data_IF_498794353976
#
_entry.id   IF_498794353976
#
_cell.length_a   1.000
_cell.length_b   1.000
_cell.length_c   1.000
_cell.angle_alpha   90.00
_cell.angle_beta   90.00
_cell.angle_gamma   90.00
#
_symmetry.space_group_name_H-M   'P 1'
#
loop_
_entity.id
_entity.type
_entity.pdbx_description
1 polymer ?
#
# COMPACT_ATOMS: atom_id res chain seq x y z
N UNK A 1 3.49 -16.13 28.68
CA UNK A 1 4.02 -14.63 28.14
C UNK A 1 2.30 -14.48 26.85
N UNK A 2 1.73 -13.54 26.71
CA UNK A 2 1.08 -13.11 24.94
C UNK A 2 1.82 -13.17 24.32
N UNK A 3 2.03 -14.04 22.90
CA UNK A 3 2.40 -14.15 21.45
C UNK A 3 2.24 -12.23 21.00
N UNK A 4 3.05 -11.59 20.96
CA UNK A 4 3.01 -10.27 20.26
C UNK A 4 2.27 -10.73 18.46
N UNK A 5 1.30 -9.96 18.19
CA UNK A 5 0.59 -9.56 17.41
C UNK A 5 0.55 -8.61 16.07
N UNK A 6 1.04 -8.84 15.00
CA UNK A 6 0.99 -7.40 14.07
C UNK A 6 0.11 -7.99 12.87
N UNK A 7 -0.39 -6.92 12.70
CA UNK A 7 -1.39 -6.67 11.54
C UNK A 7 -0.40 -5.93 10.21
N UNK A 8 -0.63 -6.06 9.02
CA UNK A 8 0.01 -5.63 8.39
C UNK A 8 -0.95 -5.90 7.01
N UNK A 9 -1.52 -4.57 6.43
CA UNK A 9 -2.63 -4.16 5.46
C UNK A 9 -2.06 -3.60 4.41
N UNK A 10 -2.36 -3.90 3.38
CA UNK A 10 -1.53 -3.81 2.04
C UNK A 10 -2.96 -3.18 0.72
N UNK A 11 -2.72 -2.19 0.01
CA UNK A 11 -2.79 -1.67 -0.84
C UNK A 11 -2.41 -1.31 -1.84
N UNK A 12 -2.74 -1.07 -3.00
CA UNK A 12 -1.83 -0.42 -4.60
C UNK A 12 -2.47 0.73 -5.13
N UNK A 13 -1.71 1.44 -5.67
CA UNK A 13 -2.23 2.17 -6.36
C UNK A 13 -1.28 2.46 -8.15
N UNK A 14 -2.18 2.32 -9.32
CA UNK A 14 -1.50 2.22 -10.39
C UNK A 14 -1.86 0.70 -10.89
N UNK A 15 -1.86 0.37 -12.24
CA UNK A 15 -2.04 -0.82 -12.75
C UNK A 15 -1.03 -1.70 -13.51
N UNK A 16 -1.13 -3.17 -12.61
CA UNK A 16 0.45 -4.15 -12.78
C UNK A 16 0.67 -4.12 -14.26
N UNK A 17 -0.58 -4.10 -15.39
CA UNK A 17 -0.35 -4.23 -16.92
C UNK A 17 0.52 -3.63 -17.53
N UNK A 18 1.05 -3.86 -18.32
CA UNK A 18 2.12 -3.46 -19.26
C UNK A 18 1.66 -3.68 -20.88
N UNK A 19 1.26 -4.86 -20.95
CA UNK A 19 0.67 -5.20 -22.32
C UNK A 19 -0.69 -5.76 -22.32
N UNK A 20 -1.26 -5.28 -23.13
CA UNK A 20 -3.03 -5.81 -23.64
C UNK A 20 -2.60 -7.18 -23.98
N UNK A 21 -3.99 -8.02 -24.20
CA UNK A 21 -4.03 -9.06 -24.38
C UNK A 21 -3.74 -9.65 -25.94
N UNK A 22 -3.39 -8.42 -26.71
CA UNK A 22 -3.41 -8.34 -28.28
C UNK A 22 -1.50 -8.33 -28.42
N UNK A 23 -0.42 -8.10 -27.33
CA UNK A 23 0.74 -7.94 -26.97
C UNK A 23 0.78 -6.35 -27.17
N UNK A 24 0.05 -5.21 -27.05
CA UNK A 24 0.72 -4.27 -27.27
C UNK A 24 0.86 -3.74 -26.12
N UNK A 25 1.88 -3.04 -25.55
CA UNK A 25 2.36 -2.17 -24.80
C UNK A 25 1.75 -0.44 -24.35
N UNK A 26 1.03 -0.98 -23.35
CA UNK A 26 -0.52 0.17 -22.82
C UNK A 26 0.39 1.20 -22.30
N UNK A 27 1.80 1.01 -21.58
CA UNK A 27 2.69 1.86 -21.01
C UNK A 27 2.84 2.71 -22.16
N UNK A 28 3.16 2.84 -23.11
CA UNK A 28 3.85 3.26 -24.37
C UNK A 28 2.84 4.11 -24.83
N UNK A 29 1.94 3.28 -24.72
CA UNK A 29 0.68 4.38 -25.19
C UNK A 29 -0.32 5.06 -24.12
N UNK A 30 0.44 5.49 -23.51
CA UNK A 30 -0.37 6.52 -22.41
C UNK A 30 -1.90 5.23 -21.93
N UNK A 31 -1.92 4.71 -22.17
CA UNK A 31 -3.34 3.53 -21.41
C UNK A 31 -3.05 2.66 -20.44
N UNK A 32 -1.71 2.70 -19.93
CA UNK A 32 -1.83 2.23 -18.49
C UNK A 32 -0.68 2.63 -17.70
N UNK A 33 -0.61 3.06 -16.49
CA UNK A 33 0.46 4.16 -15.46
C UNK A 33 1.34 3.60 -15.88
N UNK A 34 2.65 4.46 -16.06
CA UNK A 34 3.93 3.93 -15.48
C UNK A 34 4.85 3.02 -14.15
N UNK A 35 4.38 3.74 -13.24
CA UNK A 35 4.51 2.61 -11.84
C UNK A 35 2.92 2.01 -11.45
N UNK A 36 3.78 1.09 -10.63
CA UNK A 36 2.91 0.34 -9.61
C UNK A 36 3.53 0.40 -8.35
N UNK A 37 2.90 1.34 -7.37
CA UNK A 37 3.14 1.58 -6.29
C UNK A 37 2.60 0.38 -5.09
N UNK A 38 3.07 -0.54 -3.98
CA UNK A 38 2.25 -0.94 -2.86
C UNK A 38 2.31 -0.08 -1.59
N UNK A 39 1.80 0.42 -1.07
CA UNK A 39 2.09 0.59 0.88
C UNK A 39 1.62 -0.26 1.43
N UNK A 40 2.37 -0.71 2.54
CA UNK A 40 2.14 -1.58 3.37
C UNK A 40 1.65 -0.87 5.07
N UNK A 41 1.09 -0.76 5.41
CA UNK A 41 0.32 -0.18 7.02
C UNK A 41 0.69 -1.32 8.05
N UNK A 42 1.74 -1.09 8.82
CA UNK A 42 1.99 -1.93 9.96
C UNK A 42 1.26 -1.47 11.34
N UNK A 43 0.73 -2.27 12.25
CA UNK A 43 -0.05 -1.99 13.44
C UNK A 43 -0.15 -3.17 14.10
N UNK A 44 0.21 -2.49 15.70
CA UNK A 44 -0.15 -3.94 16.66
C UNK A 44 -1.75 -4.23 16.93
N UNK A 45 -2.67 -3.43 17.54
CA UNK A 45 -3.67 -2.99 17.61
C UNK A 45 -4.58 -2.37 16.27
N UNK A 46 -5.31 -3.49 15.78
CA UNK A 46 -6.38 -2.86 14.91
C UNK A 46 -7.53 -2.62 14.63
N UNK A 47 -7.58 -2.81 15.79
CA UNK A 47 -8.95 -2.10 16.82
C UNK A 47 -9.15 -0.84 17.10
N UNK A 48 -8.23 -0.08 17.71
CA UNK A 48 -7.93 0.99 18.06
C UNK A 48 -7.41 1.64 16.73
N UNK A 49 -7.49 1.27 15.59
CA UNK A 49 -7.05 2.00 14.24
C UNK A 49 -8.00 1.90 13.97
N UNK A 50 -9.30 0.74 13.47
CA UNK A 50 -10.46 1.16 13.14
C UNK A 50 -11.02 1.82 13.66
N UNK A 51 -11.33 2.06 15.15
CA UNK A 51 -12.17 3.05 15.81
C UNK A 51 -11.45 4.33 15.51
N UNK A 52 -10.35 4.52 15.23
CA UNK A 52 -9.70 5.81 15.28
C UNK A 52 -10.08 6.50 13.57
N UNK A 53 -10.40 5.67 12.62
CA UNK A 53 -10.88 6.06 11.52
C UNK A 53 -12.49 6.08 11.34
N UNK A 54 -13.22 5.43 12.20
CA UNK A 54 -14.44 5.61 12.38
C UNK A 54 -14.59 7.13 12.81
N UNK A 55 -14.22 7.28 14.22
CA UNK A 55 -14.40 8.51 14.56
C UNK A 55 -13.82 9.96 13.68
N UNK A 56 -13.13 9.61 13.13
CA UNK A 56 -12.40 10.45 12.43
C UNK A 56 -13.44 11.27 11.16
N UNK A 57 -14.09 9.61 10.63
CA UNK A 57 -14.96 9.62 9.34
C UNK A 57 -16.00 10.60 10.17
N UNK A 58 -16.52 9.95 11.40
CA UNK A 58 -17.54 10.83 12.44
C UNK A 58 -17.43 12.43 12.38
N UNK A 59 -16.11 12.81 12.44
CA UNK A 59 -16.03 14.17 12.77
C UNK A 59 -16.34 14.81 11.62
N UNK A 60 -16.09 14.22 10.32
CA UNK A 60 -15.89 15.24 8.93
C UNK A 60 -17.21 15.63 8.69
N UNK A 61 -18.44 14.36 8.86
CA UNK A 61 -19.63 14.21 8.33
C UNK A 61 -20.21 15.51 9.48
N UNK A 62 -19.71 15.71 10.86
CA UNK A 62 -20.19 17.05 11.49
C UNK A 62 -19.68 18.83 11.05
N UNK A 63 -18.95 18.25 10.11
CA UNK A 63 -18.06 19.43 9.74
C UNK A 63 -18.75 20.28 8.75
N UNK A 64 -19.19 21.27 9.36
CA UNK A 64 -19.94 22.54 8.77
C UNK A 64 -19.65 22.98 7.01
N UNK A 65 -18.31 23.17 7.26
CA UNK A 65 -17.32 23.45 5.67
C UNK A 65 -17.52 22.59 4.92
N UNK A 66 -17.61 21.20 5.50
CA UNK A 66 -17.98 20.07 4.38
C UNK A 66 -19.31 19.81 4.03
N UNK A 67 -20.12 20.17 4.61
CA UNK A 67 -21.67 19.54 5.00
C UNK A 67 -22.25 20.11 2.87
N UNK A 68 -21.97 21.38 2.27
CA UNK A 68 -21.83 21.47 0.85
C UNK A 68 -21.71 19.65 -0.02
N UNK A 69 -20.31 19.44 0.43
CA UNK A 69 -18.99 18.30 -0.14
C UNK A 69 -20.25 17.30 0.40
N UNK A 70 -21.08 17.11 1.04
CA UNK A 70 -22.07 15.36 1.54
C UNK A 70 -23.26 15.68 1.08
N UNK A 71 -23.23 15.58 -0.35
CA UNK A 71 -24.91 15.83 -0.82
C UNK A 71 -25.67 14.24 -1.22
N UNK A 72 -26.62 14.05 -1.78
CA UNK A 72 -26.89 12.64 -2.04
C UNK A 72 -26.01 11.98 -3.11
N UNK A 73 -25.59 12.74 -3.76
CA UNK A 73 -24.74 12.31 -4.72
C UNK A 73 -23.22 11.73 -4.58
N UNK A 74 -23.18 11.88 -3.04
CA UNK A 74 -21.82 11.60 -2.67
C UNK A 74 -21.91 11.45 -1.05
N UNK A 75 -21.59 9.73 -0.62
CA UNK A 75 -22.16 9.54 0.62
C UNK A 75 -20.31 8.76 0.90
N UNK A 76 -20.00 9.49 2.06
CA UNK A 76 -18.72 9.29 2.81
C UNK A 76 -18.64 7.98 3.79
N UNK A 77 -18.76 6.68 2.84
CA UNK A 77 -19.13 5.58 3.29
C UNK A 77 -17.95 4.97 3.54
N UNK A 78 -16.64 4.99 2.98
CA UNK A 78 -15.50 4.80 3.32
C UNK A 78 -14.65 5.84 2.70
N UNK A 79 -13.28 5.85 2.68
CA UNK A 79 -11.96 6.61 2.91
C UNK A 79 -11.68 6.19 1.24
N UNK A 80 -11.43 6.17 0.10
CA UNK A 80 -11.10 5.87 -0.79
C UNK A 80 -10.29 7.20 -1.65
N UNK A 81 -8.69 7.29 -1.97
CA UNK A 81 -8.12 8.59 -2.59
C UNK A 81 -8.44 8.97 -3.75
N UNK A 82 -8.92 8.08 -4.67
CA UNK A 82 -8.84 8.78 -5.90
C UNK A 82 -10.53 9.46 -6.26
N UNK A 83 -11.15 8.71 -5.40
CA UNK A 83 -12.92 9.35 -5.09
C UNK A 83 -13.53 10.52 -4.35
N UNK A 84 -12.34 10.23 -2.83
CA UNK A 84 -12.62 10.99 -2.53
C UNK A 84 -12.48 13.17 -3.27
N UNK A 85 -13.14 13.87 -2.83
CA UNK A 85 -12.76 15.15 -2.67
C UNK A 85 -11.82 15.23 -2.08
N UNK A 86 -10.93 16.68 -2.80
CA UNK A 86 -9.70 17.48 -2.61
C UNK A 86 -9.57 17.56 -1.09
N UNK A 87 -10.75 17.94 -0.51
CA UNK A 87 -11.02 19.01 0.74
C UNK A 87 -11.36 17.59 1.45
N UNK A 88 -11.98 16.60 1.56
CA UNK A 88 -11.58 15.28 2.69
C UNK A 88 -10.30 14.84 1.89
N UNK A 89 -9.99 14.54 1.32
CA UNK A 89 -8.38 13.73 0.87
C UNK A 89 -7.22 14.54 1.36
N UNK A 90 -7.32 15.64 1.84
CA UNK A 90 -6.56 16.65 2.73
C UNK A 90 -6.55 16.30 3.91
N UNK A 91 -7.67 16.29 4.24
CA UNK A 91 -7.93 16.26 6.00
C UNK A 91 -7.58 14.76 6.27
N UNK A 92 -7.97 14.01 5.51
CA UNK A 92 -7.48 12.04 5.93
C UNK A 92 -5.56 11.94 5.63
N UNK A 93 -5.31 13.09 4.68
CA UNK A 93 -3.95 13.05 4.90
C UNK A 93 -3.17 13.71 5.98
N UNK A 94 -3.89 15.00 6.30
CA UNK A 94 -3.61 15.45 7.74
C UNK A 94 -3.72 14.31 9.21
N UNK A 95 -4.92 13.58 9.15
CA UNK A 95 -5.54 12.35 10.23
C UNK A 95 -3.97 12.03 9.88
N UNK A 96 -3.39 11.20 9.02
CA UNK A 96 -2.76 10.03 9.06
C UNK A 96 -1.45 10.70 9.16
N UNK A 97 -0.94 11.49 9.17
CA UNK A 97 0.15 12.61 9.56
C UNK A 97 0.23 12.47 11.57
N UNK A 98 -0.65 12.35 11.73
CA UNK A 98 -0.67 12.85 13.50
C UNK A 98 -0.89 10.88 13.81
N UNK A 99 -1.29 9.54 12.66
CA UNK A 99 -1.11 8.09 13.48
C UNK A 99 0.02 7.95 13.87
N UNK A 100 0.66 7.85 15.04
CA UNK A 100 1.73 7.49 15.99
C UNK A 100 2.38 5.99 16.23
N UNK A 101 1.49 5.78 15.89
CA UNK A 101 1.29 4.21 16.45
C UNK A 101 1.35 2.92 15.11
N UNK A 102 1.40 3.80 14.16
CA UNK A 102 1.22 2.88 12.39
C UNK A 102 2.98 3.34 11.76
N UNK A 103 3.51 2.12 11.16
CA UNK A 103 4.78 2.07 10.36
C UNK A 103 4.72 1.78 9.10
N UNK A 104 5.10 2.73 8.21
CA UNK A 104 4.57 2.81 6.57
C UNK A 104 5.54 2.58 5.69
N UNK A 105 5.55 1.43 5.11
CA UNK A 105 6.74 1.35 4.05
C UNK A 105 6.32 1.08 3.10
N UNK A 106 6.64 1.23 1.69
CA UNK A 106 6.28 2.05 0.38
C UNK A 106 6.85 1.18 -0.45
N UNK A 107 6.44 0.57 -1.52
CA UNK A 107 7.65 -0.01 -2.70
C UNK A 107 6.95 0.69 -4.32
N UNK A 108 8.55 0.64 -4.60
CA UNK A 108 8.09 1.37 -6.36
C UNK A 108 8.19 0.81 -7.37
N UNK A 109 7.74 0.01 -8.15
CA UNK A 109 8.22 -0.42 -9.74
C UNK A 109 8.05 0.40 -10.62
N UNK A 110 8.79 1.09 -11.19
CA UNK A 110 8.87 1.33 -12.82
C UNK A 110 8.24 0.12 -13.65
N UNK A 111 7.39 0.00 -14.02
CA UNK A 111 6.93 -1.28 -14.95
C UNK A 111 7.71 -1.12 -16.27
N UNK A 112 8.46 -0.27 -16.91
CA UNK A 112 9.10 -0.50 -18.18
C UNK A 112 10.19 -0.86 -17.95
N UNK A 113 10.81 -0.76 -16.79
CA UNK A 113 12.48 -0.80 -16.73
C UNK A 113 12.28 -2.73 -15.91
N UNK A 114 11.37 -3.20 -15.51
CA UNK A 114 11.25 -4.43 -15.24
C UNK A 114 11.52 -5.74 -15.92
N UNK A 115 11.89 -6.79 -15.41
CA UNK A 115 12.29 -7.97 -15.89
C UNK A 115 11.21 -8.73 -17.53
N UNK A 116 11.12 -8.46 -18.44
CA UNK A 116 10.32 -9.06 -19.48
C UNK A 116 9.49 -10.15 -18.85
N UNK A 117 9.49 -11.16 -18.18
CA UNK A 117 8.94 -12.30 -17.43
C UNK A 117 7.54 -11.55 -16.62
N UNK A 118 8.31 -10.30 -16.09
CA UNK A 118 7.50 -9.57 -14.67
C UNK A 118 6.15 -8.45 -15.87
N UNK A 119 6.83 -8.03 -16.71
CA UNK A 119 6.42 -7.04 -17.69
C UNK A 119 5.00 -8.05 -18.37
N UNK A 120 5.46 -9.17 -18.19
CA UNK A 120 4.30 -9.82 -19.37
C UNK A 120 3.10 -10.94 -18.14
N UNK A 121 3.78 -10.71 -16.91
CA UNK A 121 2.84 -11.47 -16.26
C UNK A 121 2.48 -10.40 -14.68
N UNK A 122 1.12 -9.44 -14.78
CA UNK A 122 1.05 -8.60 -13.76
C UNK A 122 0.46 -9.29 -12.64
N UNK A 123 0.27 -10.48 -12.32
CA UNK A 123 0.47 -11.23 -11.18
C UNK A 123 1.39 -11.36 -10.35
N UNK A 124 2.58 -12.05 -11.22
CA UNK A 124 3.93 -12.42 -10.57
C UNK A 124 4.13 -10.80 -10.34
N UNK A 125 4.16 -9.93 -11.19
CA UNK A 125 4.56 -8.81 -10.81
C UNK A 125 4.46 -7.64 -9.67
N UNK A 126 2.94 -8.31 -9.12
CA UNK A 126 2.23 -8.14 -7.66
C UNK A 126 3.33 -8.48 -6.77
N UNK A 127 3.08 -9.64 -7.01
CA UNK A 127 3.54 -10.73 -5.63
C UNK A 127 5.08 -10.68 -5.63
N UNK A 128 5.89 -10.52 -6.80
CA UNK A 128 7.31 -9.95 -6.45
C UNK A 128 7.33 -8.73 -5.70
N UNK A 129 6.56 -7.86 -5.85
CA UNK A 129 6.46 -6.19 -4.83
C UNK A 129 6.35 -6.82 -3.45
N UNK A 130 5.03 -7.17 -3.75
CA UNK A 130 4.51 -7.87 -2.20
C UNK A 130 5.38 -8.92 -1.13
N UNK A 131 6.16 -9.37 -1.91
CA UNK A 131 7.47 -10.10 -1.22
C UNK A 131 8.47 -9.53 -0.91
N UNK A 132 8.61 -8.69 -1.70
CA UNK A 132 10.21 -7.64 -1.37
C UNK A 132 9.47 -6.79 -0.52
N UNK A 133 8.51 -6.49 -0.03
CA UNK A 133 7.86 -5.46 1.08
C UNK A 133 7.74 -6.31 2.45
N UNK A 134 7.34 -7.01 2.57
CA UNK A 134 6.69 -7.92 3.24
C UNK A 134 8.20 -8.31 3.98
N UNK A 135 9.22 -9.02 2.93
CA UNK A 135 10.34 -10.29 4.22
C UNK A 135 11.21 -9.58 5.15
N UNK A 136 11.22 -8.14 5.06
CA UNK A 136 11.53 -7.69 6.02
C UNK A 136 11.07 -6.99 7.44
N UNK A 137 9.78 -7.64 7.17
CA UNK A 137 8.93 -6.84 8.23
C UNK A 137 7.97 -8.02 8.44
N UNK A 138 8.32 -9.45 8.34
CA UNK A 138 7.16 -10.36 8.61
C UNK A 138 7.72 -11.16 9.85
N UNK A 139 9.30 -10.81 10.24
CA UNK A 139 9.98 -11.10 11.01
C UNK A 139 9.73 -10.59 12.43
N UNK A 140 9.31 -9.50 12.69
CA UNK A 140 9.61 -9.05 13.75
C UNK A 140 8.56 -9.08 14.91
N UNK A 141 7.49 -10.04 14.78
CA UNK A 141 6.62 -10.39 15.86
C UNK A 141 6.32 -12.12 15.43
N UNK A 142 5.64 -12.62 16.82
CA UNK A 142 5.43 -14.46 16.82
C UNK A 142 4.55 -14.35 15.97
N UNK A 143 3.61 -13.43 15.49
CA UNK A 143 2.23 -13.83 15.13
C UNK A 143 1.87 -12.46 13.80
N UNK A 144 2.14 -12.91 12.77
CA UNK A 144 1.75 -11.47 11.30
C UNK A 144 0.26 -12.44 10.31
N UNK A 145 -0.50 -11.11 10.88
CA UNK A 145 -2.15 -11.26 9.85
C UNK A 145 -1.52 -9.85 8.68
N UNK A 146 -1.12 -10.63 7.49
CA UNK A 146 -1.42 -9.91 6.26
C UNK A 146 -2.54 -9.68 5.18
N UNK A 147 -3.59 -8.68 5.37
CA UNK A 147 -4.57 -8.57 5.18
C UNK A 147 -4.31 -7.46 3.17
N UNK A 148 -4.67 -8.04 2.57
CA UNK A 148 -4.42 -7.49 1.35
C UNK A 148 -5.95 -7.13 0.75
N UNK A 149 -6.00 -5.61 -0.17
CA UNK A 149 -7.08 -4.75 -0.43
C UNK A 149 -7.56 -6.02 -1.95
N UNK A 150 -8.47 -6.00 -1.70
CA UNK A 150 -9.15 -6.85 -3.02
C UNK A 150 -9.57 -6.07 -3.72
N UNK A 151 -9.00 -6.43 -5.27
CA UNK A 151 -9.21 -5.99 -6.75
C UNK A 151 -10.17 -7.22 -6.78
N UNK A 152 -9.86 -8.04 -7.01
CA UNK A 152 -9.81 -9.48 -7.62
C UNK A 152 -11.08 -10.71 -7.15
N UNK A 153 -11.88 -10.84 -7.72
CA UNK A 153 -12.72 -11.90 -7.42
C UNK A 153 -12.16 -13.45 -7.40
N UNK A 154 -10.90 -13.69 -8.31
CA UNK A 154 -10.08 -14.64 -8.95
C UNK A 154 -9.51 -15.72 -7.51
N UNK A 155 -10.25 -16.61 -6.68
CA UNK A 155 -9.55 -17.43 -5.82
C UNK A 155 -7.51 -17.52 -6.81
N UNK A 156 -7.71 -17.96 -7.55
CA UNK A 156 -6.32 -18.50 -8.22
C UNK A 156 -5.15 -17.41 -7.95
N UNK A 157 -5.57 -16.43 -8.63
CA UNK A 157 -4.46 -15.19 -8.48
C UNK A 157 -4.10 -14.57 -7.03
N UNK A 158 -5.20 -14.75 -6.13
CA UNK A 158 -4.72 -14.81 -4.44
C UNK A 158 -3.85 -15.90 -4.32
N UNK A 159 -3.92 -17.00 -4.28
CA UNK A 159 -2.78 -18.13 -4.10
C UNK A 159 -2.40 -18.01 -4.72
N UNK A 160 -1.83 -17.28 -6.06
CA UNK A 160 -0.27 -17.03 -6.64
C UNK A 160 0.42 -16.16 -6.15
N UNK A 161 -0.47 -15.11 -5.53
CA UNK A 161 0.51 -14.13 -5.09
C UNK A 161 0.55 -14.15 -3.55
N UNK A 162 0.18 -14.91 -2.66
CA UNK A 162 0.63 -15.81 -1.70
C UNK A 162 1.31 -16.92 -1.62
N UNK A 163 1.50 -17.48 -2.28
CA UNK A 163 2.79 -18.35 -3.02
C UNK A 163 3.76 -17.53 -3.35
N UNK A 164 3.95 -16.89 -3.91
CA UNK A 164 4.94 -15.77 -4.25
C UNK A 164 5.70 -15.30 -3.10
N UNK A 165 4.72 -14.78 -2.16
CA UNK A 165 5.52 -13.94 -0.98
C UNK A 165 6.13 -14.54 -0.24
N UNK A 166 5.43 -16.12 0.22
CA UNK A 166 6.09 -17.01 0.79
C UNK A 166 7.63 -17.57 0.21
N UNK A 167 7.75 -17.67 -0.97
CA UNK A 167 8.90 -18.04 -1.61
C UNK A 167 9.66 -16.74 -1.13
N UNK A 168 9.51 -15.81 -1.46
CA UNK A 168 10.36 -14.56 -1.53
C UNK A 168 11.10 -14.95 0.41
N UNK A 169 10.06 -15.02 1.08
CA UNK A 169 10.08 -15.13 2.45
C UNK A 169 11.01 -16.00 2.43
N UNK A 170 10.66 -17.21 2.43
CA UNK A 170 11.52 -18.20 2.66
C UNK A 170 13.33 -18.33 2.05
N UNK A 171 12.93 -17.56 0.80
CA UNK A 171 14.80 -17.47 0.04
C UNK A 171 15.43 -16.47 0.99
N UNK A 172 14.36 -15.26 1.93
CA UNK A 172 15.43 -14.68 2.80
C UNK A 172 15.49 -14.81 4.13
N UNK A 173 15.16 -16.05 4.67
CA UNK A 173 15.64 -16.84 5.85
C UNK A 173 16.44 -17.55 5.14
N UNK A 174 16.33 -18.19 4.83
CA UNK A 174 17.28 -19.31 4.09
C UNK A 174 18.91 -18.32 4.32
N UNK A 175 19.58 -17.13 3.71
CA UNK A 175 20.25 -16.17 3.71
C UNK A 175 20.39 -15.11 5.32
N UNK A 176 19.24 -15.67 6.41
CA UNK A 176 19.37 -15.01 7.24
C UNK A 176 18.96 -16.34 8.76
N UNK A 177 19.61 -16.95 8.81
CA UNK A 177 19.46 -17.97 9.32
C UNK A 177 19.24 -17.66 10.78
N UNK A 178 19.63 -16.75 11.36
CA UNK A 178 19.64 -16.11 12.61
C UNK A 178 18.13 -15.71 13.16
N UNK A 179 16.65 -15.26 12.24
CA UNK A 179 15.94 -14.79 12.11
C UNK A 179 14.44 -16.44 12.79
N UNK A 180 14.07 -15.80 13.16
CA UNK A 180 13.24 -17.21 13.55
C UNK A 180 12.15 -17.31 12.43
N UNK A 181 12.29 -18.63 12.03
CA UNK A 181 11.41 -19.20 11.10
C UNK A 181 10.08 -19.72 11.22
N UNK A 182 10.07 -20.16 12.81
CA UNK A 182 8.77 -20.48 13.24
C UNK A 182 7.26 -19.48 13.23
N UNK A 183 7.87 -17.74 12.77
CA UNK A 183 6.61 -17.30 12.78
C UNK A 183 5.37 -17.52 11.84
N UNK A 184 4.14 -17.05 12.57
CA UNK A 184 2.85 -17.58 12.34
C UNK A 184 2.52 -16.92 11.00
N UNK A 185 2.53 -16.65 9.90
CA UNK A 185 1.95 -16.12 8.81
C UNK A 185 0.67 -16.59 8.47
N UNK A 186 -0.77 -16.12 8.37
CA UNK A 186 -2.11 -15.58 7.73
C UNK A 186 -2.10 -14.32 6.52
N UNK A 187 -3.31 -15.02 5.89
CA UNK A 187 -2.93 -14.26 4.58
C UNK A 187 -4.54 -13.86 4.34
N UNK A 188 -5.07 -12.27 4.59
CA UNK A 188 -6.52 -12.15 4.15
C UNK A 188 -7.09 -11.33 2.98
N UNK A 189 -8.09 -11.52 2.10
CA UNK A 189 -8.05 -10.75 0.82
C UNK A 189 -9.97 -10.21 1.17
N UNK A 190 -9.47 -9.03 1.55
CA UNK A 190 -10.88 -7.87 2.23
C UNK A 190 -11.17 -6.71 0.87
N UNK A 191 -12.41 -6.24 1.20
CA UNK A 191 -12.49 -4.83 0.37
C UNK A 191 -12.31 -3.60 1.03
N UNK A 192 -11.42 -3.37 0.74
CA UNK A 192 -10.47 -2.14 1.10
C UNK A 192 -11.69 -1.17 2.46
N UNK A 193 -12.66 -0.82 1.80
CA UNK A 193 -13.64 -0.09 2.88
C UNK A 193 -14.22 -0.92 3.78
N UNK A 194 -13.69 -2.28 4.04
CA UNK A 194 -13.33 -3.28 5.46
C UNK A 194 -12.84 -2.69 6.63
N UNK A 195 -11.35 -2.45 6.53
CA UNK A 195 -10.60 -2.06 7.30
C UNK A 195 -9.81 -0.51 7.53
N UNK A 196 -9.86 0.27 8.69
CA UNK A 196 -9.27 1.22 8.24
C UNK A 196 -7.66 1.30 7.80
N UNK A 197 -7.11 0.30 7.87
CA UNK A 197 -5.60 -0.21 7.36
C UNK A 197 -5.83 -0.19 6.31
N UNK A 198 -6.52 -0.80 5.69
CA UNK A 198 -6.64 -0.84 4.09
C UNK A 198 -6.83 0.54 3.33
N UNK A 199 -7.99 1.45 4.05
CA UNK A 199 -7.76 3.46 3.90
C UNK A 199 -7.16 4.24 3.97
N UNK A 200 -6.34 3.98 5.08
CA UNK A 200 -5.02 4.04 4.89
C UNK A 200 -3.59 3.99 4.22
N UNK A 201 -3.56 2.59 4.14
CA UNK A 201 -2.95 2.13 2.70
C UNK A 201 -3.48 2.62 1.40
N UNK A 202 -4.33 2.86 0.93
CA UNK A 202 -4.91 3.21 -0.49
C UNK A 202 -4.22 4.74 -0.27
N UNK A 203 -4.31 5.21 0.64
CA UNK A 203 -4.15 7.26 0.59
C UNK A 203 -2.60 7.23 0.35
N UNK A 204 -1.90 6.08 1.32
CA UNK A 204 -0.63 6.06 1.06
C UNK A 204 -0.37 5.76 -0.14
N UNK A 205 -0.56 5.25 -0.46
CA UNK A 205 -0.13 4.43 -2.16
C UNK A 205 -0.62 5.59 -3.23
N UNK A 206 -1.73 5.81 -3.19
CA UNK A 206 -1.89 7.17 -4.16
C UNK A 206 -1.19 8.39 -3.84
N UNK A 207 -0.70 8.77 -2.78
CA UNK A 207 -0.10 10.10 -2.36
C UNK A 207 1.59 9.95 -2.86
N UNK A 208 2.47 8.60 -2.44
CA UNK A 208 3.19 8.23 -3.37
C UNK A 208 3.38 7.99 -4.97
N UNK A 209 2.21 7.62 -5.13
CA UNK A 209 2.06 7.37 -6.92
C UNK A 209 1.70 8.76 -7.80
N UNK A 210 0.96 9.86 -6.89
CA UNK A 210 0.60 10.89 -7.82
C UNK A 210 2.03 11.58 -7.51
N UNK A 211 3.60 10.88 -6.97
CA UNK A 211 4.70 11.91 -6.87
C UNK A 211 5.21 10.73 -7.72
N UNK A 212 5.27 10.07 -8.49
CA UNK A 212 6.03 9.25 -9.51
C UNK A 212 5.42 9.43 -10.51
N UNK A 213 3.83 9.03 -10.57
CA UNK A 213 3.55 9.32 -11.73
C UNK A 213 3.37 10.41 -12.99
N UNK A 214 2.95 11.59 -11.64
CA UNK A 214 2.40 12.59 -12.33
C UNK A 214 3.29 14.06 -11.82
N UNK A 215 4.83 13.16 -11.01
CA UNK A 215 4.90 14.46 -10.65
C UNK A 215 4.58 15.51 -9.80
N UNK A 216 3.62 15.40 -8.44
CA UNK A 216 2.79 16.15 -7.72
C UNK A 216 3.09 15.20 -6.34
N UNK A 217 3.97 15.59 -5.66
CA UNK A 217 4.15 15.99 -4.48
C UNK A 217 3.13 16.10 -3.38
N UNK A 218 2.30 16.95 -3.45
CA UNK A 218 1.30 17.98 -2.78
C UNK A 218 0.78 16.85 -1.34
N UNK A 219 0.32 15.78 -1.62
CA UNK A 219 -0.26 14.98 -0.65
C UNK A 219 1.07 14.08 -0.06
N UNK A 220 2.49 13.97 -0.91
CA UNK A 220 3.61 12.77 -0.12
C UNK A 220 4.05 14.11 0.88
N UNK A 221 4.19 15.12 0.57
CA UNK A 221 4.32 16.39 1.55
C UNK A 221 3.98 16.38 2.91
N UNK A 222 2.78 16.29 2.66
CA UNK A 222 1.98 15.70 3.85
C UNK A 222 2.57 15.24 5.27
N UNK A 223 2.24 13.57 4.45
CA UNK A 223 2.86 12.35 5.42
C UNK A 223 4.20 11.88 5.11
N UNK A 224 5.15 12.67 4.54
CA UNK A 224 6.39 12.06 4.20
C UNK A 224 7.37 11.52 5.54
N UNK A 225 7.19 12.67 6.51
CA UNK A 225 7.62 12.52 7.78
C UNK A 225 6.81 10.59 8.90
N UNK A 226 6.13 10.22 7.86
CA UNK A 226 5.55 9.05 8.77
C UNK A 226 5.47 7.56 7.81
N UNK A 227 6.30 8.32 6.44
CA UNK A 227 6.65 6.90 6.02
C UNK A 227 8.06 6.56 6.43
N UNK A 228 8.44 5.32 6.25
CA UNK A 228 9.81 4.99 6.80
C UNK A 228 10.69 4.60 6.39
N UNK A 229 10.08 4.04 4.83
CA UNK A 229 10.82 3.13 3.50
C UNK A 229 9.98 3.63 2.50
N UNK A 230 10.65 4.50 1.25
CA UNK A 230 10.25 3.63 0.22
C UNK A 230 11.35 3.16 -0.50
N UNK A 231 11.21 2.03 -0.98
CA UNK A 231 12.41 1.00 -1.89
C UNK A 231 11.30 1.25 -3.20
N UNK A 232 12.63 1.84 -4.55
CA UNK A 232 12.31 1.62 -5.51
C UNK A 232 13.10 0.26 -6.19
N UNK A 233 12.60 -0.64 -6.52
CA UNK A 233 13.15 -1.53 -6.70
C UNK A 233 14.10 -1.99 -8.51
N UNK A 234 13.62 -1.18 -9.64
CA UNK A 234 13.80 -0.99 -10.50
C UNK A 234 15.48 -0.14 -10.55
N UNK A 235 15.36 0.57 -9.69
CA UNK A 235 16.25 1.92 -9.66
C UNK A 235 16.96 1.29 -8.72
N UNK A 236 16.85 0.75 -8.17
CA UNK A 236 17.65 -0.03 -6.42
C UNK A 236 17.92 1.25 -5.72
N UNK A 237 17.20 1.83 -5.47
CA UNK A 237 17.24 3.11 -4.28
C UNK A 237 16.10 2.83 -3.27
N UNK A 238 16.98 3.05 -2.05
CA UNK A 238 15.94 3.41 -0.65
C UNK A 238 15.80 4.83 -0.11
N UNK A 239 14.48 5.09 0.42
CA UNK A 239 14.71 6.46 0.85
C UNK A 239 14.01 6.09 1.66
N UNK A 240 14.53 7.05 2.83
CA UNK A 240 14.06 6.98 4.39
C UNK A 240 14.06 8.41 4.52
N UNK A 241 13.85 8.46 5.92
CA UNK A 241 14.05 9.58 7.10
C UNK A 241 15.66 10.33 7.13
N UNK A 242 16.43 9.73 6.71
CA UNK A 242 18.04 10.03 7.03
C UNK A 242 18.52 9.61 5.54
N UNK A 243 17.65 9.42 4.18
CA UNK A 243 18.34 9.56 2.96
C UNK A 243 16.65 10.31 1.92
N UNK A 244 16.30 11.07 2.39
CA UNK A 244 14.50 11.55 1.85
C UNK A 244 14.77 11.43 0.26
N UNK A 245 14.02 11.52 -0.53
CA UNK A 245 13.70 11.29 -1.58
C UNK A 245 13.56 12.77 -1.93
N UNK A 246 14.44 13.26 -2.75
CA UNK A 246 14.73 14.74 -3.73
C UNK A 246 13.57 14.70 -4.43
N UNK A 247 12.98 15.73 -4.17
CA UNK A 247 11.87 16.21 -5.30
C UNK A 247 12.68 17.11 -6.01
N UNK A 248 12.24 17.35 -7.40
CA UNK A 248 12.52 17.95 -8.41
C UNK A 248 12.09 19.19 -8.01
N UNK A 249 12.48 19.95 -8.32
CA UNK A 249 12.37 21.84 -7.57
C UNK A 249 11.56 22.00 -8.82
#
# INVERSE_FOLDING_TARGET
>A
MEKSKTYIFIDESGKPEVFSFKGVNLVEKGQATKFLILAAIRIEDQLLLQQKVIDFKGSLLKDKELTSIFSSAYALDSFHAQSDYPQVRERFYNFIKELKEIKIDVIVVEKLKCYSQLKENPGKMYGVMAGQLLKNICHQTDQTEIVFSRKDSKLKLRKELEIEVERIRLDYLDKHPRLNAELSLSYQHNPHYTHGGLQIADYVAYAVFQLFENNNDFYYKIIKKRIGKIQDICNKKYFTQGNPLQLST
#
